data_IF_871880240208
#
_entry.id   IF_871880240208
#
_cell.length_a   1.000
_cell.length_b   1.000
_cell.length_c   1.000
_cell.angle_alpha   90.00
_cell.angle_beta   90.00
_cell.angle_gamma   90.00
#
_symmetry.space_group_name_H-M   'P 1'
#
loop_
_entity.id
_entity.type
_entity.pdbx_description
1 polymer ?
#
# COMPACT_ATOMS: atom_id res chain seq x y z
N UNK A 1 -2.92 16.29 -14.99
CA UNK A 1 -2.93 15.07 -14.38
C UNK A 1 -1.82 14.30 -15.61
N UNK A 2 -1.60 15.10 -16.49
CA UNK A 2 0.17 14.49 -17.60
C UNK A 2 1.18 14.69 -16.78
N UNK A 3 1.58 15.85 -15.61
CA UNK A 3 2.69 15.68 -14.95
C UNK A 3 2.58 14.39 -13.85
N UNK A 4 1.36 14.25 -13.57
CA UNK A 4 1.28 12.84 -12.74
C UNK A 4 1.28 11.56 -13.53
N UNK A 5 1.18 11.22 -14.77
CA UNK A 5 1.43 10.45 -15.58
C UNK A 5 2.77 10.21 -15.96
N UNK A 6 3.89 11.20 -16.30
CA UNK A 6 4.95 11.50 -16.61
C UNK A 6 5.59 10.81 -15.50
N UNK A 7 5.28 11.38 -14.34
CA UNK A 7 6.19 10.84 -12.93
C UNK A 7 5.63 9.44 -13.12
N UNK A 8 4.49 8.65 -13.32
CA UNK A 8 4.33 7.37 -12.79
C UNK A 8 5.24 6.44 -14.35
N UNK A 9 5.15 7.09 -15.37
CA UNK A 9 6.16 6.63 -16.47
C UNK A 9 7.44 6.32 -16.00
N UNK A 10 8.21 7.85 -15.34
CA UNK A 10 9.73 8.01 -15.21
C UNK A 10 9.87 6.57 -14.32
N UNK A 11 9.18 6.65 -12.71
CA UNK A 11 8.97 5.77 -11.99
C UNK A 11 8.59 4.15 -12.02
N UNK A 12 8.04 3.63 -13.51
CA UNK A 12 7.90 2.61 -14.06
C UNK A 12 9.08 1.88 -14.71
N UNK A 13 10.12 3.01 -15.56
CA UNK A 13 10.96 2.78 -16.19
C UNK A 13 11.94 2.97 -14.90
N UNK A 14 12.08 2.70 -13.95
CA UNK A 14 13.08 3.03 -13.18
C UNK A 14 12.96 1.41 -12.47
N UNK A 15 11.67 0.83 -12.07
CA UNK A 15 11.29 0.05 -11.12
C UNK A 15 11.71 -1.48 -11.81
N UNK A 16 11.19 -0.83 -13.54
CA UNK A 16 10.96 -2.14 -14.35
C UNK A 16 12.91 -2.52 -14.77
N UNK A 17 13.66 -1.72 -14.81
CA UNK A 17 15.10 -1.95 -14.48
C UNK A 17 15.61 -2.85 -13.77
N UNK A 18 14.76 -2.75 -12.86
CA UNK A 18 15.09 -4.25 -12.00
C UNK A 18 14.73 -5.40 -12.09
N UNK A 19 15.79 -6.33 -12.52
CA UNK A 19 14.89 -7.95 -12.79
C UNK A 19 14.54 -8.67 -11.78
N UNK A 20 14.65 -8.34 -10.46
CA UNK A 20 13.58 -8.90 -9.44
C UNK A 20 12.13 -8.34 -9.48
N UNK A 21 12.13 -6.63 -9.87
CA UNK A 21 10.81 -6.44 -10.13
C UNK A 21 10.44 -6.83 -11.19
N UNK A 22 10.72 -7.50 -12.37
CA UNK A 22 9.80 -7.88 -13.46
C UNK A 22 9.41 -9.34 -13.07
N UNK A 23 9.97 -9.95 -12.49
CA UNK A 23 9.87 -11.52 -11.93
C UNK A 23 8.62 -10.94 -10.81
N UNK A 24 8.64 -10.11 -10.14
CA UNK A 24 7.46 -10.00 -8.84
C UNK A 24 6.27 -9.37 -9.77
N UNK A 25 6.03 -8.51 -10.92
CA UNK A 25 5.09 -8.01 -11.48
C UNK A 25 3.52 -9.06 -11.48
N UNK A 26 3.65 -9.78 -12.03
CA UNK A 26 2.47 -10.92 -12.00
C UNK A 26 1.89 -10.91 -10.52
N UNK A 27 2.77 -11.00 -9.57
CA UNK A 27 2.10 -10.95 -8.23
C UNK A 27 1.85 -9.78 -7.29
N UNK A 28 1.81 -8.75 -8.13
CA UNK A 28 1.97 -7.45 -7.37
C UNK A 28 1.03 -7.08 -6.72
N UNK A 29 -0.57 -7.79 -6.70
CA UNK A 29 -1.72 -7.52 -5.78
C UNK A 29 -1.61 -8.69 -4.74
N UNK A 30 -1.28 -9.78 -4.45
CA UNK A 30 -0.48 -10.61 -4.25
C UNK A 30 0.06 -10.26 -2.74
N UNK A 31 1.39 -9.38 -3.46
CA UNK A 31 1.84 -8.70 -2.52
C UNK A 31 1.34 -7.37 -1.70
N UNK A 32 0.73 -6.62 -2.32
CA UNK A 32 0.15 -5.38 -1.54
C UNK A 32 -0.95 -5.86 -0.76
N UNK A 33 -1.70 -6.97 -1.23
CA UNK A 33 -2.94 -7.23 -0.07
C UNK A 33 -2.47 -8.27 1.16
N UNK A 34 -0.95 -9.39 0.27
CA UNK A 34 -0.20 -9.93 1.56
C UNK A 34 0.20 -9.39 2.26
N UNK A 35 0.76 -8.57 2.47
CA UNK A 35 1.35 -7.66 3.22
C UNK A 35 0.67 -7.06 3.90
N UNK A 36 -0.49 -6.72 3.53
CA UNK A 36 -1.47 -5.85 4.46
C UNK A 36 -2.16 -7.15 5.27
N UNK A 37 -2.13 -8.01 5.01
CA UNK A 37 -2.85 -9.29 5.74
C UNK A 37 -1.60 -9.49 6.72
N UNK A 38 -0.31 -10.27 6.47
CA UNK A 38 0.54 -9.85 7.29
C UNK A 38 0.80 -8.76 8.37
N UNK A 39 0.66 -7.46 8.28
CA UNK A 39 -0.24 -6.15 9.23
C UNK A 39 -0.95 -7.09 9.83
N UNK A 40 -2.04 -6.98 9.61
CA UNK A 40 -3.30 -6.97 9.99
C UNK A 40 -3.01 -8.64 11.06
N UNK A 41 -2.20 -9.50 10.78
CA UNK A 41 -2.19 -10.39 11.45
C UNK A 41 -1.21 -10.28 12.99
N UNK A 42 -0.21 -9.33 12.53
CA UNK A 42 0.57 -8.65 13.37
C UNK A 42 0.14 -8.01 14.45
N UNK A 43 -0.76 -7.23 14.25
CA UNK A 43 -1.80 -6.86 15.25
C UNK A 43 -3.02 -6.79 15.67
N UNK A 44 -3.39 -8.12 15.28
CA UNK A 44 -4.37 -9.59 16.16
C UNK A 44 -3.54 -10.44 17.09
N UNK A 45 -2.00 -10.74 16.92
CA UNK A 45 -1.30 -11.34 17.64
C UNK A 45 -0.55 -10.36 18.75
N UNK A 46 -0.16 -9.24 18.61
CA UNK A 46 0.35 -8.08 19.43
C UNK A 46 -0.95 -8.17 19.93
N UNK A 47 -2.02 -7.96 19.98
CA UNK A 47 -3.17 -7.84 21.04
C UNK A 47 -3.74 -9.22 22.25
N UNK A 48 -2.96 -9.95 21.64
CA UNK A 48 -3.35 -11.40 22.25
C UNK A 48 -1.87 -12.34 23.24
N UNK A 49 -0.70 -11.87 22.80
CA UNK A 49 0.15 -12.41 23.11
C UNK A 49 1.70 -11.09 22.76
N UNK A 50 2.56 -11.37 23.63
CA UNK A 50 3.68 -10.39 23.69
C UNK A 50 5.05 -11.12 23.02
N UNK A 51 5.54 -12.09 21.97
CA UNK A 51 6.24 -12.13 21.66
C UNK A 51 6.84 -11.96 20.20
N UNK A 52 8.56 -11.79 20.86
CA UNK A 52 8.81 -11.18 19.59
C UNK A 52 9.43 -11.68 18.76
N UNK A 53 9.15 -13.04 18.36
CA UNK A 53 9.35 -13.62 16.81
C UNK A 53 8.42 -12.87 15.85
N UNK A 54 7.86 -12.50 16.33
CA UNK A 54 6.71 -11.84 15.55
C UNK A 54 6.81 -10.52 15.01
N UNK A 55 7.95 -9.69 14.82
CA UNK A 55 8.43 -8.41 14.81
C UNK A 55 9.24 -8.93 13.10
N UNK A 56 8.91 -10.13 12.79
CA UNK A 56 9.64 -10.35 11.20
C UNK A 56 8.29 -10.39 10.35
N UNK A 57 7.03 -10.35 11.32
CA UNK A 57 5.60 -10.10 10.57
C UNK A 57 5.59 -9.07 10.14
N UNK A 58 5.93 -7.75 11.15
CA UNK A 58 5.56 -6.80 11.09
C UNK A 58 6.40 -5.93 9.99
N UNK A 59 7.69 -6.15 10.12
CA UNK A 59 8.50 -5.75 9.05
C UNK A 59 8.30 -6.17 7.28
N UNK A 60 7.76 -7.58 7.35
CA UNK A 60 7.35 -7.99 6.02
C UNK A 60 6.23 -7.07 5.72
N UNK A 61 5.06 -7.05 6.81
CA UNK A 61 4.22 -6.36 6.10
C UNK A 61 4.21 -4.75 6.02
N UNK A 62 4.84 -4.15 6.32
CA UNK A 62 5.77 -2.83 6.63
C UNK A 62 6.35 -2.63 4.95
N UNK A 63 7.88 -3.36 4.95
CA UNK A 63 8.26 -3.54 3.49
C UNK A 63 7.37 -3.89 2.24
N UNK A 64 6.71 -5.17 2.45
CA UNK A 64 6.23 -5.61 1.59
C UNK A 64 4.79 -4.86 1.28
N UNK A 65 3.96 -4.20 1.78
CA UNK A 65 2.58 -3.10 1.34
C UNK A 65 3.73 -2.10 0.29
N UNK A 66 4.86 -1.31 0.77
CA UNK A 66 5.07 -0.10 0.13
C UNK A 66 5.23 -0.96 -1.35
N UNK A 67 6.13 -2.23 -1.45
CA UNK A 67 6.96 -2.52 -2.44
C UNK A 67 5.57 -3.26 -3.68
N UNK A 68 4.84 -3.86 -2.96
CA UNK A 68 3.48 -4.33 -3.74
C UNK A 68 2.27 -2.98 -4.00
N UNK A 69 2.45 -2.16 -3.06
CA UNK A 69 2.16 -0.37 -3.40
C UNK A 69 2.61 -0.21 -5.20
N UNK A 70 3.90 0.46 -4.87
CA UNK A 70 4.73 0.47 -6.07
C UNK A 70 4.45 0.10 -7.40
N UNK A 71 4.44 -1.16 -6.60
CA UNK A 71 3.89 -2.40 -8.32
C UNK A 71 2.79 -2.42 -8.66
N UNK A 72 1.75 -1.92 -7.63
CA UNK A 72 0.57 -2.13 -8.75
C UNK A 72 0.45 -0.45 -8.82
N UNK A 73 1.00 1.13 -8.35
CA UNK A 73 1.05 1.76 -8.70
C UNK A 73 1.19 1.77 -10.42
N UNK A 74 2.74 1.56 -10.92
CA UNK A 74 3.30 1.24 -11.84
C UNK A 74 2.35 0.29 -12.84
N UNK A 75 1.25 -0.36 -12.65
CA UNK A 75 0.61 -1.37 -13.51
C UNK A 75 -0.32 -0.80 -13.92
N UNK A 76 -1.05 -1.88 -14.74
CA UNK A 76 -2.60 -1.59 -15.42
C UNK A 76 -3.45 -1.45 -14.34
N UNK A 77 -3.03 -1.94 -13.14
CA UNK A 77 -3.80 -2.29 -12.28
C UNK A 77 -3.99 -1.38 -11.22
N UNK A 78 -3.76 -0.28 -11.27
CA UNK A 78 -3.51 1.09 -10.36
C UNK A 78 -4.96 1.30 -9.27
N UNK A 79 -6.21 0.86 -10.18
CA UNK A 79 -7.38 1.08 -9.82
C UNK A 79 -7.21 0.75 -8.50
N UNK A 80 -6.52 -0.43 -8.01
CA UNK A 80 -6.60 -1.23 -6.47
C UNK A 80 -5.75 -0.62 -5.73
N UNK A 81 -4.63 0.25 -6.16
CA UNK A 81 -3.67 1.08 -5.27
C UNK A 81 -4.86 1.78 -4.19
N UNK A 82 -5.89 2.91 -4.64
CA UNK A 82 -6.47 3.54 -4.03
C UNK A 82 -7.38 2.59 -2.27
N UNK A 83 -7.97 1.66 -3.02
CA UNK A 83 -7.94 0.13 -2.22
C UNK A 83 -6.89 -0.13 -0.89
N UNK A 84 -5.65 -0.48 -1.40
CA UNK A 84 -5.05 -0.50 -0.48
C UNK A 84 -4.12 0.32 0.39
N UNK A 85 -4.49 1.47 0.43
CA UNK A 85 -3.86 2.63 1.25
C UNK A 85 -5.01 2.71 2.45
N UNK A 86 -6.43 2.97 1.57
CA UNK A 86 -7.99 2.69 2.86
C UNK A 86 -7.44 1.12 3.92
N UNK A 87 -7.15 0.02 3.14
CA UNK A 87 -7.03 -0.92 4.06
C UNK A 87 -6.19 -0.72 4.97
N UNK A 88 -4.78 0.19 4.75
CA UNK A 88 -3.91 0.34 5.51
C UNK A 88 -3.94 1.47 6.69
N UNK A 89 -4.97 2.61 6.16
CA UNK A 89 -5.68 3.32 7.22
C UNK A 89 -6.52 2.46 8.57
N UNK A 90 -7.31 1.53 7.96
CA UNK A 90 -7.77 0.89 8.55
C UNK A 90 -7.16 -0.42 9.60
N UNK A 91 -5.92 -0.79 9.29
CA UNK A 91 -5.14 -1.28 10.16
C UNK A 91 -4.47 -0.64 10.85
N UNK A 92 -3.99 0.71 10.32
CA UNK A 92 -3.58 1.84 11.62
C UNK A 92 -3.68 2.61 12.75
N UNK A 93 -5.36 2.25 12.33
CA UNK A 93 -6.53 2.94 13.42
C UNK A 93 -6.95 1.55 14.11
N UNK A 94 -6.60 0.65 13.39
CA UNK A 94 -6.87 -1.00 14.41
C UNK A 94 -6.25 -0.73 15.98
N UNK A 95 -6.45 -1.45 17.25
CA UNK A 95 -7.67 -1.65 17.68
C UNK A 95 -9.16 -0.46 17.71
N UNK A 96 -8.66 0.39 17.62
CA UNK A 96 -9.44 1.98 17.49
C UNK A 96 -9.55 2.17 19.17
N UNK A 97 -8.74 1.42 19.63
CA UNK A 97 -8.19 2.13 21.16
C UNK A 97 -7.39 2.97 21.65
N UNK A 98 -6.35 3.76 21.10
CA UNK A 98 -5.02 4.09 21.04
C UNK A 98 -5.05 5.44 20.36
N UNK A 99 -5.67 6.65 19.97
CA UNK A 99 -5.62 7.50 19.15
C UNK A 99 -4.11 8.68 19.43
N UNK A 100 -3.30 7.95 19.10
CA UNK A 100 -2.31 9.33 19.06
C UNK A 100 -2.31 9.72 18.12
N UNK A 101 -1.93 11.59 18.25
CA UNK A 101 -1.65 12.39 17.30
C UNK A 101 -0.95 11.63 15.99
N UNK A 102 0.03 11.04 15.97
CA UNK A 102 0.99 10.39 15.19
C UNK A 102 0.11 9.28 14.10
N UNK A 103 -0.83 8.59 14.79
CA UNK A 103 -1.33 7.49 14.16
C UNK A 103 -2.47 8.75 13.46
N UNK A 104 -3.27 9.20 13.89
CA UNK A 104 -4.52 10.28 13.25
C UNK A 104 -3.46 10.68 11.97
N UNK A 105 -2.63 11.35 12.11
CA UNK A 105 -1.92 12.47 10.90
C UNK A 105 -1.73 11.53 9.75
N UNK A 106 -1.10 10.20 10.34
CA UNK A 106 -0.90 9.31 9.42
C UNK A 106 -2.11 8.57 8.32
N UNK A 107 -3.18 8.48 9.28
CA UNK A 107 -4.37 7.98 8.82
C UNK A 107 -4.70 8.59 7.69
N UNK A 108 -4.54 10.28 8.21
CA UNK A 108 -5.28 11.45 7.57
C UNK A 108 -4.29 11.57 6.08
N UNK A 109 -3.07 11.09 6.34
CA UNK A 109 -2.01 11.31 4.90
C UNK A 109 -2.85 10.58 3.96
N UNK A 110 -2.71 9.28 3.98
CA UNK A 110 -3.25 8.17 3.76
C UNK A 110 -4.39 8.12 3.05
N UNK A 111 -5.66 8.79 3.86
CA UNK A 111 -6.77 8.89 3.01
C UNK A 111 -6.96 9.58 2.27
N UNK A 112 -5.82 10.69 2.60
CA UNK A 112 -6.00 12.01 1.50
C UNK A 112 -4.77 11.89 0.31
N UNK A 113 -3.63 10.77 0.42
CA UNK A 113 -3.14 10.33 -0.63
C UNK A 113 -4.58 9.20 -1.68
N UNK A 114 -4.83 8.39 -0.72
CA UNK A 114 -5.80 7.35 -1.52
C UNK A 114 -6.89 8.26 -2.22
N UNK A 115 -7.87 9.00 -1.69
CA UNK A 115 -9.14 10.04 -2.39
C UNK A 115 -8.25 10.67 -3.69
N UNK A 116 -7.13 11.47 -3.88
CA UNK A 116 -6.93 11.66 -5.18
C UNK A 116 -6.47 10.83 -5.98
N UNK A 117 -6.01 9.57 -5.58
CA UNK A 117 -5.32 8.52 -6.30
C UNK A 117 -6.82 8.17 -7.23
N UNK A 118 -7.99 7.43 -5.52
CA UNK A 118 -9.09 7.53 -6.47
C UNK A 118 -9.49 8.15 -7.59
N UNK A 119 -9.36 9.58 -7.80
CA UNK A 119 -10.43 10.54 -8.55
C UNK A 119 -8.95 10.47 -9.23
N UNK A 120 -8.01 10.57 -9.45
CA UNK A 120 -6.61 9.99 -10.66
C UNK A 120 -7.68 8.48 -11.66
N UNK A 121 -7.40 7.65 -10.69
CA UNK A 121 -7.78 6.56 -11.37
C UNK A 121 -9.38 6.74 -12.10
N UNK A 122 -10.21 7.39 -11.68
CA UNK A 122 -11.81 7.27 -12.28
C UNK A 122 -11.56 8.49 -13.35
N UNK A 123 -10.47 9.59 -13.39
CA UNK A 123 -10.60 10.31 -14.48
C UNK A 123 -10.30 9.62 -15.82
N UNK A 124 -8.55 8.83 -15.13
CA UNK A 124 -8.39 8.00 -16.31
C UNK A 124 -9.02 7.06 -17.02
N UNK A 125 -10.11 6.58 -16.36
CA UNK A 125 -11.32 5.37 -16.49
C UNK A 125 -12.30 6.08 -17.20
N UNK A 126 -12.44 7.30 -17.62
CA UNK A 126 -13.43 8.14 -18.20
C UNK A 126 -12.62 8.34 -19.48
N UNK A 127 -11.79 8.74 -19.48
CA UNK A 127 -10.76 9.06 -20.94
C UNK A 127 -10.28 7.80 -21.70
N UNK A 128 -9.85 6.78 -21.58
CA UNK A 128 -10.19 5.61 -21.85
C UNK A 128 -11.35 4.62 -22.77
#
# INVERSE_FOLDING_TARGET
MEQFDNVLEELRIWLMSFSVINKLMPYRLYIMLGALGCSLLYELIFLFDYFSIFNILSTIGYYGFFLGFFMVLISKDIKWAPYGLFCKVFILLFPFTSFYLSTIIGAAVYIFLGYHLLKYTALKAKTS
#
